data_IF_359166217343
#
_entry.id   IF_359166217343
#
_cell.length_a   1.000
_cell.length_b   1.000
_cell.length_c   1.000
_cell.angle_alpha   90.00
_cell.angle_beta   90.00
_cell.angle_gamma   90.00
#
_symmetry.space_group_name_H-M   'P 1'
#
loop_
_entity.id
_entity.type
_entity.pdbx_description
1 polymer ?
#
# COMPACT_ATOMS: atom_id res chain seq x y z
N UNK A 1 -4.12 18.75 -29.23
CA UNK A 1 -5.83 19.63 -29.60
C UNK A 1 -5.41 21.05 -28.85
N UNK A 2 -6.47 21.64 -29.17
CA UNK A 2 -6.75 22.70 -28.57
C UNK A 2 -8.26 22.46 -27.44
N UNK A 3 -8.01 22.12 -26.68
CA UNK A 3 -9.19 21.92 -25.96
C UNK A 3 -9.95 22.58 -25.99
N UNK A 4 -10.03 24.24 -25.71
CA UNK A 4 -10.77 25.12 -25.88
C UNK A 4 -11.63 25.25 -27.08
N UNK A 5 -11.20 24.61 -28.10
CA UNK A 5 -11.84 24.77 -29.34
C UNK A 5 -12.96 23.84 -29.49
N UNK A 6 -12.39 22.59 -28.43
CA UNK A 6 -13.37 21.59 -28.72
C UNK A 6 -14.39 21.54 -27.72
N UNK A 7 -14.32 22.48 -26.72
CA UNK A 7 -15.04 22.46 -25.68
C UNK A 7 -16.25 23.74 -26.66
N UNK A 8 -15.40 24.82 -27.27
CA UNK A 8 -16.50 25.58 -28.15
C UNK A 8 -17.59 25.22 -28.99
N UNK A 9 -16.79 23.81 -29.51
CA UNK A 9 -18.03 23.58 -30.52
C UNK A 9 -18.88 22.34 -29.87
N UNK A 10 -18.53 21.68 -28.78
CA UNK A 10 -19.53 20.99 -28.22
C UNK A 10 -21.00 22.14 -27.30
N UNK A 11 -20.34 23.19 -27.10
CA UNK A 11 -20.78 24.36 -26.90
C UNK A 11 -22.10 24.70 -27.55
N UNK A 12 -21.70 24.84 -28.90
CA UNK A 12 -22.71 25.28 -29.46
C UNK A 12 -23.83 24.16 -30.31
N UNK A 13 -23.73 22.83 -29.80
CA UNK A 13 -24.32 21.92 -29.96
C UNK A 13 -25.69 21.82 -28.93
N UNK A 14 -24.98 22.33 -27.76
CA UNK A 14 -25.79 22.53 -26.58
C UNK A 14 -26.28 23.52 -26.03
N UNK A 15 -25.83 24.73 -26.29
CA UNK A 15 -26.54 26.07 -25.67
C UNK A 15 -28.06 25.98 -25.41
N UNK A 16 -28.67 25.66 -26.63
CA UNK A 16 -30.10 25.74 -26.30
C UNK A 16 -30.68 24.88 -25.50
N UNK A 17 -30.36 23.95 -25.17
CA UNK A 17 -30.51 22.81 -23.94
C UNK A 17 -30.24 23.45 -22.30
N UNK A 18 -29.89 24.94 -22.83
CA UNK A 18 -29.18 25.70 -20.72
C UNK A 18 -30.36 26.52 -20.93
N UNK A 19 -31.08 26.09 -19.40
CA UNK A 19 -31.21 27.11 -18.75
C UNK A 19 -30.92 28.48 -19.01
N UNK A 20 -30.93 29.88 -19.37
CA UNK A 20 -30.84 31.25 -18.66
C UNK A 20 -30.73 31.47 -17.35
N UNK A 21 -29.15 32.18 -17.12
CA UNK A 21 -29.21 32.59 -15.84
C UNK A 21 -28.94 31.34 -14.80
N UNK A 22 -28.44 29.67 -15.02
CA UNK A 22 -27.90 28.75 -14.23
C UNK A 22 -26.82 28.33 -14.67
N UNK A 23 -25.66 28.25 -13.86
CA UNK A 23 -24.47 28.01 -14.04
C UNK A 23 -24.20 26.53 -13.42
N UNK A 24 -23.80 25.73 -14.09
CA UNK A 24 -23.63 23.78 -14.01
C UNK A 24 -22.14 23.83 -13.57
N UNK A 25 -21.86 23.17 -12.48
CA UNK A 25 -20.70 22.81 -12.45
C UNK A 25 -20.17 21.43 -12.35
N UNK A 26 -18.69 21.00 -12.46
CA UNK A 26 -18.09 19.75 -12.60
C UNK A 26 -16.97 20.38 -11.76
N UNK A 27 -16.06 19.06 -11.04
CA UNK A 27 -15.35 19.16 -10.34
C UNK A 27 -14.21 18.07 -11.00
N UNK A 28 -12.87 18.33 -11.31
CA UNK A 28 -11.99 16.77 -11.19
C UNK A 28 -10.57 17.13 -10.54
N UNK A 29 -9.71 16.18 -10.44
CA UNK A 29 -8.78 16.06 -9.67
C UNK A 29 -7.82 15.55 -10.56
N UNK A 30 -6.91 15.97 -11.09
CA UNK A 30 -5.89 14.94 -11.30
C UNK A 30 -4.65 14.10 -10.23
N UNK A 31 -5.28 12.77 -10.95
CA UNK A 31 -4.39 11.98 -10.81
C UNK A 31 -3.04 11.60 -10.82
N UNK A 32 -1.95 11.76 -10.07
CA UNK A 32 -0.56 11.03 -9.81
C UNK A 32 -0.35 9.90 -11.31
N UNK A 33 -1.63 8.66 -10.95
CA UNK A 33 -1.41 7.81 -12.37
C UNK A 33 -1.87 8.15 -13.48
N UNK A 34 -2.22 8.97 -13.78
CA UNK A 34 -2.86 9.24 -15.09
C UNK A 34 -4.37 9.16 -15.22
N UNK A 35 -5.21 8.15 -14.54
CA UNK A 35 -6.11 7.99 -14.31
C UNK A 35 -6.97 8.73 -13.29
N UNK A 36 -7.02 9.81 -13.68
CA UNK A 36 -7.52 10.81 -12.96
C UNK A 36 -9.28 10.39 -12.20
N UNK A 37 -9.77 10.99 -10.93
CA UNK A 37 -11.10 10.39 -11.12
C UNK A 37 -12.24 11.48 -11.71
N UNK A 38 -11.70 11.78 -13.30
CA UNK A 38 -12.70 12.27 -14.06
C UNK A 38 -13.59 11.45 -14.31
N UNK A 39 -14.88 12.24 -13.48
CA UNK A 39 -16.01 11.15 -13.91
C UNK A 39 -17.07 12.04 -12.92
N UNK A 40 -17.09 13.06 -12.48
CA UNK A 40 -18.30 13.80 -11.91
C UNK A 40 -18.98 14.52 -13.03
N UNK A 41 -20.01 13.75 -12.79
CA UNK A 41 -21.56 14.34 -13.79
C UNK A 41 -21.82 16.21 -12.88
N UNK A 42 -22.42 16.97 -13.80
CA UNK A 42 -22.20 18.14 -13.93
C UNK A 42 -23.42 18.96 -12.40
N UNK A 43 -23.46 19.46 -11.66
CA UNK A 43 -24.52 19.75 -10.68
C UNK A 43 -24.64 21.19 -10.72
N UNK A 44 -26.09 21.98 -10.33
CA UNK A 44 -26.05 23.53 -10.13
C UNK A 44 -26.50 23.24 -8.36
N UNK A 45 -26.20 23.98 -7.73
CA UNK A 45 -26.50 24.72 -6.34
C UNK A 45 -28.05 24.82 -6.45
N UNK A 46 -28.83 24.61 -5.68
CA UNK A 46 -30.19 25.07 -5.00
C UNK A 46 -29.93 24.75 -3.77
N UNK A 47 -30.62 26.03 -3.06
CA UNK A 47 -30.06 26.02 -1.59
C UNK A 47 -29.07 25.69 -0.88
N UNK A 48 -27.76 25.90 -1.74
CA UNK A 48 -26.46 25.14 -1.20
C UNK A 48 -25.95 23.82 -1.44
N UNK A 49 -27.58 23.37 -1.71
CA UNK A 49 -27.54 21.77 -2.14
C UNK A 49 -27.30 21.75 -3.72
N UNK A 50 -26.33 20.37 -3.96
CA UNK A 50 -25.42 19.88 -5.18
C UNK A 50 -27.03 19.49 -5.55
N UNK A 51 -27.89 20.33 -6.76
CA UNK A 51 -28.67 19.25 -7.64
C UNK A 51 -28.39 18.56 -8.87
N UNK A 52 -28.73 17.44 -9.07
CA UNK A 52 -27.90 17.12 -10.24
C UNK A 52 -29.19 16.34 -10.95
N UNK A 53 -30.08 16.07 -10.69
CA UNK A 53 -31.50 16.24 -11.22
C UNK A 53 -31.78 17.00 -12.40
N UNK A 54 -31.54 18.24 -12.27
CA UNK A 54 -31.73 19.65 -12.72
C UNK A 54 -30.33 19.70 -13.52
N UNK A 55 -29.84 18.98 -14.30
CA UNK A 55 -28.65 19.20 -15.04
C UNK A 55 -29.59 18.61 -16.19
N UNK A 56 -29.28 19.92 -17.64
CA UNK A 56 -29.91 19.21 -19.02
C UNK A 56 -29.77 17.98 -19.47
N UNK A 57 -30.16 17.33 -19.81
CA UNK A 57 -30.39 16.29 -20.41
C UNK A 57 -28.83 15.92 -21.36
N UNK A 58 -28.41 16.93 -21.95
CA UNK A 58 -27.24 17.05 -23.02
C UNK A 58 -26.26 16.45 -22.02
N UNK A 59 -26.27 17.09 -20.72
CA UNK A 59 -24.96 16.91 -19.78
C UNK A 59 -25.38 15.57 -18.62
N UNK A 60 -26.34 14.97 -18.73
CA UNK A 60 -26.23 13.64 -18.11
C UNK A 60 -25.62 12.55 -18.90
N UNK A 61 -25.39 11.50 -18.01
CA UNK A 61 -24.73 10.53 -18.63
C UNK A 61 -26.02 9.58 -18.82
N UNK A 62 -25.81 8.64 -20.47
CA UNK A 62 -27.50 8.76 -21.02
C UNK A 62 -26.82 7.37 -22.16
N UNK A 63 -28.01 6.10 -22.06
CA UNK A 63 -27.33 4.95 -23.12
C UNK A 63 -27.46 5.36 -24.75
N UNK A 64 -27.99 6.69 -25.14
CA UNK A 64 -28.14 7.60 -26.15
C UNK A 64 -26.64 7.77 -27.56
N UNK A 65 -26.19 7.02 -28.13
CA UNK A 65 -24.88 7.15 -29.27
C UNK A 65 -24.39 8.14 -28.85
N UNK A 66 -25.48 9.17 -29.15
CA UNK A 66 -24.94 10.85 -29.47
C UNK A 66 -24.41 11.37 -28.76
N UNK A 67 -24.90 11.40 -26.99
CA UNK A 67 -25.11 11.39 -25.98
C UNK A 67 -23.28 10.88 -25.30
N UNK A 68 -23.31 9.61 -25.47
CA UNK A 68 -21.90 8.95 -25.10
C UNK A 68 -21.29 9.70 -25.68
N UNK A 69 -21.31 9.71 -27.15
CA UNK A 69 -19.72 10.81 -27.95
C UNK A 69 -20.01 12.16 -27.40
N UNK A 70 -20.77 13.08 -26.63
CA UNK A 70 -20.53 14.33 -26.70
C UNK A 70 -19.73 14.28 -25.17
N UNK A 71 -20.55 13.21 -24.52
CA UNK A 71 -19.65 13.56 -23.03
C UNK A 71 -18.59 12.78 -23.03
N UNK A 72 -17.87 11.68 -23.85
CA UNK A 72 -16.41 11.44 -24.43
C UNK A 72 -15.34 12.32 -24.05
N UNK A 73 -16.57 12.83 -25.36
CA UNK A 73 -15.15 14.47 -25.89
C UNK A 73 -15.32 15.43 -24.91
N UNK A 74 -16.49 16.12 -23.96
CA UNK A 74 -16.25 16.55 -22.60
C UNK A 74 -14.88 15.89 -22.10
N UNK A 75 -14.95 14.82 -21.05
CA UNK A 75 -14.47 13.91 -20.27
C UNK A 75 -12.89 14.05 -21.29
N UNK A 76 -12.69 13.90 -22.20
CA UNK A 76 -11.79 13.88 -22.83
C UNK A 76 -10.96 14.93 -22.53
N UNK A 77 -11.61 16.61 -23.25
CA UNK A 77 -11.06 17.91 -23.18
C UNK A 77 -10.51 17.76 -21.62
N UNK A 78 -11.78 17.65 -21.01
CA UNK A 78 -11.56 18.24 -19.12
C UNK A 78 -10.18 17.12 -18.64
N UNK A 79 -10.11 16.30 -18.88
CA UNK A 79 -8.89 15.08 -19.20
C UNK A 79 -7.67 15.70 -19.39
N UNK A 80 -7.80 16.86 -20.43
CA UNK A 80 -6.25 17.05 -20.82
C UNK A 80 -5.93 18.55 -20.39
N UNK A 81 -7.10 19.01 -20.38
CA UNK A 81 -7.09 20.27 -19.04
C UNK A 81 -6.71 20.07 -18.02
N UNK A 82 -7.23 19.36 -17.02
CA UNK A 82 -6.80 18.64 -15.65
C UNK A 82 -5.10 18.21 -15.88
N UNK A 83 -5.00 17.53 -17.12
CA UNK A 83 -3.62 16.69 -16.59
C UNK A 83 -2.38 18.00 -17.37
N UNK A 84 -2.21 19.38 -17.99
CA UNK A 84 -2.01 20.45 -18.25
C UNK A 84 -1.51 21.09 -16.78
N UNK A 85 -2.46 20.82 -15.89
CA UNK A 85 -2.32 22.13 -14.58
C UNK A 85 -1.28 21.54 -13.72
N UNK A 86 -0.64 22.40 -12.79
CA UNK A 86 -0.04 21.38 -12.01
C UNK A 86 -0.41 20.20 -11.22
N UNK A 87 0.34 19.54 -10.55
CA UNK A 87 -0.29 18.32 -10.25
C UNK A 87 -0.75 18.58 -8.70
N UNK A 88 -2.13 17.75 -8.24
CA UNK A 88 -3.09 18.18 -7.15
C UNK A 88 -3.83 19.30 -6.99
N UNK A 89 -3.96 20.28 -7.76
CA UNK A 89 -4.53 21.44 -7.71
C UNK A 89 -5.99 20.57 -8.51
N UNK A 90 -7.48 20.84 -7.89
CA UNK A 90 -8.80 20.67 -8.49
C UNK A 90 -8.95 22.17 -9.15
N UNK A 91 -9.24 21.59 -10.42
CA UNK A 91 -10.13 22.61 -11.57
C UNK A 91 -11.31 22.26 -11.45
N UNK A 92 -12.30 23.63 -11.33
CA UNK A 92 -13.73 23.29 -11.63
C UNK A 92 -13.92 23.62 -12.99
N UNK A 93 -15.17 22.93 -13.65
CA UNK A 93 -15.36 23.30 -15.12
C UNK A 93 -16.54 23.94 -14.61
N UNK A 94 -17.08 25.38 -15.20
CA UNK A 94 -18.11 25.45 -15.40
C UNK A 94 -18.97 25.39 -17.03
N UNK A 95 -20.64 25.58 -17.24
CA UNK A 95 -20.63 25.87 -18.01
C UNK A 95 -22.08 26.15 -17.49
N UNK A 96 -22.46 27.35 -19.06
CA UNK A 96 -23.61 28.13 -18.63
C UNK A 96 -24.09 28.65 -20.17
N UNK A 97 -25.57 29.14 -20.29
CA UNK A 97 -25.63 29.67 -21.84
C UNK A 97 -24.87 30.99 -21.92
N UNK A 98 -24.64 31.23 -21.00
CA UNK A 98 -23.91 33.05 -21.31
C UNK A 98 -22.51 33.37 -21.47
N UNK A 99 -21.92 32.02 -20.60
CA UNK A 99 -20.34 32.56 -20.73
C UNK A 99 -19.74 31.07 -21.59
N UNK A 100 -20.61 30.25 -21.98
CA UNK A 100 -20.12 29.04 -22.67
C UNK A 100 -19.06 28.13 -21.40
N UNK A 101 -18.21 26.85 -21.90
CA UNK A 101 -17.39 26.40 -20.69
C UNK A 101 -16.57 27.17 -20.12
N UNK A 102 -15.81 27.48 -19.27
CA UNK A 102 -15.05 27.75 -18.27
C UNK A 102 -14.32 26.81 -17.68
N UNK A 103 -13.13 27.24 -17.32
CA UNK A 103 -12.21 26.47 -16.24
C UNK A 103 -11.44 27.09 -15.53
N UNK A 104 -11.17 26.77 -14.13
CA UNK A 104 -10.09 27.90 -13.00
C UNK A 104 -10.05 26.86 -12.00
N UNK A 105 -8.71 26.73 -11.40
CA UNK A 105 -8.57 27.01 -9.89
C UNK A 105 -9.30 26.80 -8.95
N UNK A 106 -9.58 25.81 -8.30
CA UNK A 106 -10.61 25.87 -7.03
C UNK A 106 -9.77 26.39 -6.03
N UNK A 107 -10.44 27.49 -5.40
CA UNK A 107 -9.49 27.99 -4.17
C UNK A 107 -10.00 26.78 -2.60
N UNK A 108 -9.30 27.24 -1.52
CA UNK A 108 -8.88 25.98 -0.45
C UNK A 108 -10.38 25.81 0.27
N UNK A 109 -11.42 27.31 0.21
CA UNK A 109 -12.66 27.43 0.82
C UNK A 109 -13.69 26.45 -0.50
N UNK A 110 -13.55 26.53 -1.79
CA UNK A 110 -14.36 25.70 -2.36
C UNK A 110 -14.05 24.73 -2.56
N UNK A 111 -12.65 23.83 -2.18
CA UNK A 111 -11.86 22.46 -1.91
C UNK A 111 -13.10 21.75 -1.61
N UNK A 112 -13.03 22.47 0.16
CA UNK A 112 -13.25 22.30 1.55
C UNK A 112 -15.12 21.73 1.01
N UNK A 113 -15.81 23.46 0.57
CA UNK A 113 -17.30 23.00 0.28
C UNK A 113 -17.53 21.82 -0.76
N UNK A 114 -16.84 21.90 -1.92
CA UNK A 114 -16.95 20.52 -2.67
C UNK A 114 -17.13 19.23 -2.21
N UNK A 115 -16.08 18.84 -1.30
CA UNK A 115 -15.49 17.56 -0.78
C UNK A 115 -16.60 17.82 0.41
N UNK A 116 -17.28 18.34 1.49
CA UNK A 116 -18.57 18.22 2.38
C UNK A 116 -19.71 17.90 1.79
N UNK A 117 -19.91 18.33 0.47
CA UNK A 117 -21.38 18.04 -0.77
C UNK A 117 -20.74 16.35 -1.24
N UNK A 118 -19.69 16.01 -1.11
CA UNK A 118 -19.54 14.51 -1.98
C UNK A 118 -19.53 13.47 -0.45
N UNK A 119 -18.87 13.70 0.29
CA UNK A 119 -19.30 12.79 2.02
C UNK A 119 -20.60 12.62 2.53
N UNK A 120 -21.17 14.18 2.42
CA UNK A 120 -22.67 14.16 2.30
C UNK A 120 -23.51 12.55 2.20
N UNK A 121 -23.30 12.72 0.69
CA UNK A 121 -23.80 11.61 -0.37
C UNK A 121 -23.47 10.37 -0.20
N UNK A 122 -22.44 10.18 0.39
CA UNK A 122 -21.41 9.13 0.63
C UNK A 122 -22.08 7.86 2.42
N UNK A 123 -23.21 8.94 2.74
CA UNK A 123 -23.34 8.79 4.22
C UNK A 123 -24.65 8.01 4.04
N UNK A 124 -25.03 6.68 4.24
CA UNK A 124 -25.86 5.84 4.41
C UNK A 124 -26.97 6.10 5.18
N UNK A 125 -28.32 6.17 5.13
CA UNK A 125 -29.22 6.41 5.79
C UNK A 125 -29.54 6.02 7.35
N UNK A 126 -29.22 6.50 8.56
CA UNK A 126 -28.88 5.56 10.06
C UNK A 126 -26.84 5.40 10.39
N UNK A 127 -26.40 6.35 9.45
CA UNK A 127 -25.43 5.94 9.70
C UNK A 127 -24.44 7.46 9.95
N UNK A 128 -23.32 7.41 10.68
CA UNK A 128 -22.43 8.62 11.03
C UNK A 128 -20.82 7.83 10.57
N UNK A 129 -20.10 8.77 9.90
CA UNK A 129 -18.65 8.28 9.35
C UNK A 129 -17.65 9.20 9.78
N UNK A 130 -16.89 8.28 10.07
CA UNK A 130 -15.61 9.14 10.73
C UNK A 130 -14.70 8.89 9.47
N UNK A 131 -14.48 9.82 9.18
CA UNK A 131 -13.02 9.76 7.63
C UNK A 131 -11.69 10.28 8.18
N UNK A 132 -10.78 9.31 7.91
CA UNK A 132 -9.42 9.95 8.07
C UNK A 132 -8.58 10.00 6.84
N UNK A 133 -7.61 10.77 6.43
CA UNK A 133 -6.66 10.79 6.03
C UNK A 133 -5.47 11.47 6.35
N UNK A 134 -4.43 10.19 6.54
CA UNK A 134 -3.08 10.30 6.74
C UNK A 134 -2.00 10.97 5.56
N UNK A 135 -1.54 11.72 5.76
CA UNK A 135 -0.89 12.15 5.04
C UNK A 135 0.68 12.19 4.75
N UNK A 136 1.65 11.20 4.45
CA UNK A 136 2.84 11.34 4.11
C UNK A 136 3.53 11.98 2.79
N UNK A 137 4.74 12.58 2.66
CA UNK A 137 5.28 13.17 1.83
C UNK A 137 6.27 11.75 1.28
N UNK A 138 5.73 11.40 -0.15
CA UNK A 138 6.28 9.93 -0.74
C UNK A 138 8.02 10.65 -0.58
N UNK A 139 9.12 10.05 0.39
CA UNK A 139 10.51 10.50 0.50
C UNK A 139 11.19 10.73 -1.13
N UNK A 140 10.67 10.22 -2.28
CA UNK A 140 11.52 9.90 -3.49
C UNK A 140 11.18 10.79 -4.45
N UNK A 141 9.75 11.18 -4.64
CA UNK A 141 9.20 11.29 -5.59
C UNK A 141 8.10 12.70 -5.26
N UNK A 142 8.29 12.95 -3.94
CA UNK A 142 7.46 14.86 -3.36
C UNK A 142 6.39 14.54 -3.37
N UNK A 143 5.81 13.13 -3.32
CA UNK A 143 4.43 13.50 -4.07
C UNK A 143 3.38 12.79 -2.85
N UNK A 144 1.98 13.38 -2.22
CA UNK A 144 1.38 13.27 -1.44
C UNK A 144 1.29 11.78 -1.26
N UNK A 145 1.17 10.86 -0.60
CA UNK A 145 0.90 9.37 -0.43
C UNK A 145 -0.14 9.66 1.25
N UNK A 146 -0.96 9.02 0.61
CA UNK A 146 -2.35 9.47 1.27
C UNK A 146 -2.95 8.10 1.67
N UNK A 147 -3.22 7.60 2.98
CA UNK A 147 -3.31 6.67 3.62
C UNK A 147 -4.94 6.55 4.46
N UNK A 148 -6.35 6.49 3.80
CA UNK A 148 -7.42 7.14 4.04
C UNK A 148 -7.72 5.43 4.62
N UNK A 149 -8.50 5.94 6.13
CA UNK A 149 -9.39 5.36 6.38
C UNK A 149 -11.00 5.27 7.18
N UNK A 150 -11.96 4.45 7.14
CA UNK A 150 -13.27 5.47 7.50
C UNK A 150 -13.60 4.55 9.07
N UNK A 151 -14.56 4.69 9.95
CA UNK A 151 -15.19 4.06 10.47
C UNK A 151 -16.83 4.74 10.56
N UNK A 152 -17.48 3.62 10.05
CA UNK A 152 -19.10 3.85 9.93
C UNK A 152 -19.64 3.30 11.39
N UNK A 153 -20.16 4.12 12.16
CA UNK A 153 -21.23 4.26 13.07
C UNK A 153 -22.65 3.73 12.79
N UNK A 154 -22.95 2.69 12.71
CA UNK A 154 -24.66 2.12 12.89
C UNK A 154 -25.44 2.91 13.80
N UNK A 155 -26.75 2.69 13.65
CA UNK A 155 -27.83 3.07 14.89
C UNK A 155 -27.96 1.78 15.96
N UNK A 156 -27.56 0.80 15.80
CA UNK A 156 -27.59 -0.32 16.53
C UNK A 156 -26.47 -0.63 17.67
N UNK A 157 -25.62 0.29 17.51
CA UNK A 157 -24.13 0.51 18.21
C UNK A 157 -22.95 -0.16 17.28
N UNK A 158 -23.58 -0.92 16.42
CA UNK A 158 -21.92 -1.45 15.12
C UNK A 158 -20.99 -0.35 14.96
N UNK A 159 -19.86 -0.56 15.31
CA UNK A 159 -18.46 0.15 14.22
C UNK A 159 -17.92 -0.54 13.74
N UNK A 160 -17.76 -0.11 12.29
CA UNK A 160 -16.77 -0.78 11.70
C UNK A 160 -16.01 -0.15 10.69
N UNK A 161 -14.68 -0.77 10.60
CA UNK A 161 -13.36 0.50 9.92
C UNK A 161 -13.03 -0.28 8.82
N UNK A 162 -12.76 0.28 7.97
CA UNK A 162 -12.19 0.47 6.63
C UNK A 162 -11.22 1.07 6.12
N UNK A 163 -10.31 0.14 5.60
CA UNK A 163 -9.49 1.10 4.55
C UNK A 163 -9.48 1.73 3.57
N UNK A 164 -8.78 2.43 2.61
CA UNK A 164 -8.94 3.68 1.87
C UNK A 164 -10.32 4.30 2.61
N UNK A 165 -10.12 5.77 2.19
CA UNK A 165 -10.82 6.94 2.34
C UNK A 165 -11.66 7.66 0.82
N UNK A 166 -13.06 8.16 0.86
CA UNK A 166 -13.27 8.94 -0.19
C UNK A 166 -12.71 10.38 -0.35
N UNK A 167 -12.14 10.78 0.72
CA UNK A 167 -11.56 11.98 1.36
C UNK A 167 -10.09 12.16 1.10
N UNK A 168 -9.37 10.50 0.20
CA UNK A 168 -7.98 10.84 0.05
C UNK A 168 -7.73 11.77 -0.98
N UNK A 169 -8.56 12.02 -2.17
CA UNK A 169 -8.22 13.06 -3.07
C UNK A 169 -8.50 14.65 -3.23
N UNK A 170 -9.22 14.97 -1.53
CA UNK A 170 -9.41 15.93 -1.32
C UNK A 170 -7.79 16.20 -0.30
N UNK A 171 -7.66 15.18 0.06
CA UNK A 171 -6.18 15.30 1.23
C UNK A 171 -5.01 15.58 -0.06
N UNK A 172 -4.47 14.73 -0.94
CA UNK A 172 -3.81 15.16 -1.86
C UNK A 172 -3.76 16.49 -2.25
N UNK A 173 -4.93 16.97 -2.47
CA UNK A 173 -5.21 18.37 -3.32
C UNK A 173 -4.77 19.28 -2.13
N UNK A 174 -5.62 19.32 -0.82
CA UNK A 174 -5.10 20.24 0.39
C UNK A 174 -3.12 20.14 0.72
N UNK A 175 -2.58 19.04 0.40
CA UNK A 175 -1.64 18.82 0.62
C UNK A 175 -0.47 19.98 -0.25
N UNK A 176 -0.57 19.89 -1.65
CA UNK A 176 -0.51 21.43 -2.30
C UNK A 176 -0.71 22.79 -2.29
N UNK A 177 -2.19 22.29 -1.50
CA UNK A 177 -2.68 23.99 -1.52
C UNK A 177 -1.76 24.75 -0.18
N UNK A 178 -1.32 23.53 0.83
CA UNK A 178 -0.63 24.12 2.42
C UNK A 178 0.72 24.31 2.35
N UNK A 179 1.24 23.75 1.13
CA UNK A 179 2.65 23.98 0.62
C UNK A 179 3.78 22.60 0.96
N UNK A 180 2.68 21.43 0.70
CA UNK A 180 3.39 20.01 1.67
C UNK A 180 3.01 20.31 2.75
N UNK A 181 2.72 20.82 3.44
CA UNK A 181 2.77 20.78 5.19
C UNK A 181 1.60 19.91 6.06
N UNK A 182 0.43 19.70 4.85
CA UNK A 182 -0.91 18.97 5.10
C UNK A 182 -0.12 17.32 5.65
N UNK A 183 -0.62 17.21 7.05
CA UNK A 183 -0.45 15.54 7.88
C UNK A 183 -1.19 15.04 7.77
N UNK A 184 -2.40 15.67 7.95
CA UNK A 184 -3.92 15.07 8.40
C UNK A 184 -5.16 15.72 8.51
N UNK A 185 -5.84 14.70 7.88
CA UNK A 185 -7.62 15.42 7.51
C UNK A 185 -8.51 14.50 8.19
N UNK A 186 -9.25 15.34 8.58
CA UNK A 186 -10.08 14.61 9.14
C UNK A 186 -11.62 14.97 8.88
N UNK A 187 -12.68 14.22 8.55
CA UNK A 187 -13.97 14.37 8.55
C UNK A 187 -15.33 13.85 9.53
N UNK A 188 -15.85 14.28 9.65
CA UNK A 188 -17.12 13.69 10.63
C UNK A 188 -18.34 14.03 9.76
N UNK A 189 -19.10 12.86 9.24
CA UNK A 189 -19.81 13.31 8.33
C UNK A 189 -21.43 12.38 8.76
N UNK A 190 -22.71 12.83 8.74
CA UNK A 190 -24.05 12.92 8.88
C UNK A 190 -25.01 13.13 7.46
N UNK A 191 -25.77 12.26 7.31
CA UNK A 191 -26.70 12.74 6.70
C UNK A 191 -27.02 14.32 5.78
N UNK A 192 -26.57 15.20 6.59
CA UNK A 192 -27.21 16.81 6.55
C UNK A 192 -26.10 17.55 6.86
N UNK A 193 -24.30 17.01 7.07
CA UNK A 193 -23.93 17.94 7.80
C UNK A 193 -22.23 17.00 7.47
N UNK A 194 -20.90 17.99 6.94
CA UNK A 194 -19.90 17.59 7.09
C UNK A 194 -19.00 18.19 8.05
N UNK A 195 -18.07 17.78 8.90
CA UNK A 195 -17.09 18.66 9.20
C UNK A 195 -16.05 18.26 8.68
N UNK A 196 -14.91 19.58 8.27
CA UNK A 196 -13.51 18.75 7.90
C UNK A 196 -12.64 19.60 8.50
N UNK A 197 -11.37 19.13 9.46
CA UNK A 197 -10.61 19.33 10.32
C UNK A 197 -9.08 18.92 9.39
N UNK A 198 -8.29 19.59 9.62
CA UNK A 198 -6.69 19.40 8.87
C UNK A 198 -6.03 20.07 10.06
N UNK A 199 -4.67 19.21 9.92
CA UNK A 199 -3.32 19.50 10.33
C UNK A 199 -2.45 19.46 9.27
N UNK A 200 -1.93 21.01 9.56
CA UNK A 200 -2.32 22.13 9.85
C UNK A 200 -3.26 22.54 9.48
N UNK A 201 -4.81 23.48 10.11
CA UNK A 201 -5.37 24.29 9.80
C UNK A 201 -5.35 24.92 8.31
N UNK A 202 -6.60 24.85 7.84
CA UNK A 202 -6.55 25.79 6.53
C UNK A 202 -7.05 27.11 6.85
N UNK A 203 -6.21 28.02 7.10
CA UNK A 203 -6.38 29.20 7.45
C UNK A 203 -7.53 30.04 7.12
N UNK A 204 -8.76 30.15 7.78
CA UNK A 204 -9.96 30.82 7.55
C UNK A 204 -10.85 29.60 7.14
N UNK A 205 -10.53 28.46 6.75
CA UNK A 205 -11.26 27.11 5.93
C UNK A 205 -11.89 26.05 6.89
N UNK A 206 -10.84 26.16 7.46
CA UNK A 206 -10.90 24.08 8.78
C UNK A 206 -10.09 24.46 9.85
N UNK A 207 -11.17 24.06 10.72
CA UNK A 207 -10.42 23.76 12.43
C UNK A 207 -8.78 23.31 12.27
N UNK A 208 -8.43 23.48 13.08
CA UNK A 208 -7.29 22.60 13.41
C UNK A 208 -7.77 21.07 13.92
N UNK A 209 -6.97 19.88 13.59
CA UNK A 209 -7.41 18.69 13.85
C UNK A 209 -6.53 18.17 14.97
N UNK A 210 -6.74 18.39 16.22
CA UNK A 210 -5.91 17.99 17.49
C UNK A 210 -6.38 16.61 17.42
N UNK A 211 -5.12 15.55 17.47
CA UNK A 211 -5.27 14.20 17.87
C UNK A 211 -5.67 14.44 19.21
N UNK A 212 -6.93 14.00 19.81
CA UNK A 212 -6.82 13.57 21.08
C UNK A 212 -6.96 12.14 21.21
N UNK A 213 -5.56 11.37 21.57
CA UNK A 213 -5.63 9.99 21.31
C UNK A 213 -5.07 9.75 22.80
N UNK A 214 -5.64 8.61 23.51
CA UNK A 214 -5.59 8.29 24.32
C UNK A 214 -4.33 7.60 25.00
N UNK A 215 -3.42 8.47 25.68
CA UNK A 215 -1.88 7.77 26.28
C UNK A 215 -1.76 6.84 27.45
N UNK A 216 -2.76 6.57 28.05
CA UNK A 216 -2.82 6.12 29.27
C UNK A 216 -2.31 5.04 28.85
N UNK A 217 -1.13 4.54 29.32
CA UNK A 217 -0.84 2.88 29.26
C UNK A 217 -0.54 2.29 30.54
N UNK A 218 -1.44 1.19 30.98
CA UNK A 218 -0.95 -0.14 31.91
C UNK A 218 0.04 -0.56 31.34
N UNK A 219 1.19 -0.43 31.78
CA UNK A 219 2.63 -0.98 31.70
C UNK A 219 2.66 -2.15 32.16
N UNK A 220 1.80 -3.01 33.24
CA UNK A 220 2.05 -4.09 33.97
C UNK A 220 1.93 -5.52 32.81
N UNK A 221 1.66 -5.08 31.70
CA UNK A 221 1.38 -6.31 30.67
C UNK A 221 2.08 -5.85 29.52
N UNK A 222 2.86 -6.96 28.76
CA UNK A 222 3.57 -6.49 27.33
C UNK A 222 2.84 -6.02 26.35
N UNK A 223 1.72 -7.16 26.82
CA UNK A 223 0.56 -6.92 25.50
C UNK A 223 -0.02 -5.57 25.34
N UNK A 224 -0.24 -4.78 26.45
CA UNK A 224 -0.89 -3.38 26.58
C UNK A 224 0.51 -2.27 25.47
N UNK A 225 1.87 -2.71 26.00
CA UNK A 225 3.06 -1.96 25.52
C UNK A 225 3.28 -2.10 24.07
N UNK A 226 3.13 -3.46 23.56
CA UNK A 226 3.05 -3.91 22.24
C UNK A 226 1.59 -2.85 21.58
N UNK A 227 0.74 -3.40 21.81
CA UNK A 227 -0.72 -2.09 21.47
C UNK A 227 -0.24 -0.72 21.57
N UNK A 228 0.63 -0.06 22.28
CA UNK A 228 1.30 1.25 21.86
C UNK A 228 1.88 1.51 20.29
N UNK A 229 2.98 0.11 21.11
CA UNK A 229 4.03 0.11 19.61
C UNK A 229 3.30 -0.26 18.13
N UNK A 230 2.17 -0.76 18.10
CA UNK A 230 1.70 -1.00 16.97
C UNK A 230 0.21 -0.16 16.47
N UNK A 231 0.83 0.48 17.40
CA UNK A 231 -0.90 1.38 16.96
C UNK A 231 -0.55 2.87 15.60
N UNK A 232 0.40 2.47 15.08
CA UNK A 232 0.96 4.04 14.15
C UNK A 232 1.08 5.07 14.79
N UNK A 233 0.81 5.43 16.04
CA UNK A 233 1.02 7.10 16.67
C UNK A 233 2.08 7.04 17.21
N UNK A 234 2.75 7.96 16.46
CA UNK A 234 3.93 8.31 17.15
C UNK A 234 4.17 8.43 18.68
N UNK A 235 3.35 9.25 19.37
CA UNK A 235 3.01 10.01 20.40
C UNK A 235 3.13 8.19 21.53
N UNK A 236 1.96 7.29 20.82
CA UNK A 236 2.16 6.49 22.12
C UNK A 236 3.15 5.21 21.61
N UNK A 237 3.86 5.42 20.22
CA UNK A 237 5.47 4.91 20.35
C UNK A 237 6.13 4.87 20.71
N UNK A 238 6.27 5.99 21.29
CA UNK A 238 7.25 6.94 22.00
C UNK A 238 7.08 6.14 23.67
N UNK A 239 5.96 6.41 24.00
CA UNK A 239 5.26 5.97 25.60
C UNK A 239 5.63 4.38 25.60
N UNK A 240 4.83 3.63 24.31
CA UNK A 240 5.86 2.49 24.80
C UNK A 240 7.01 1.96 24.81
N UNK A 241 8.19 3.27 23.94
CA UNK A 241 9.58 2.80 23.79
C UNK A 241 9.70 3.33 25.68
N UNK A 242 9.30 4.18 26.24
CA UNK A 242 10.11 4.64 27.50
C UNK A 242 9.29 4.21 28.48
N UNK A 243 7.90 2.97 28.07
CA UNK A 243 7.65 2.09 29.70
C UNK A 243 9.17 0.81 29.25
N UNK A 244 9.38 0.42 28.19
CA UNK A 244 9.95 -0.38 28.33
C UNK A 244 11.83 0.04 28.51
N UNK A 245 12.21 1.23 28.21
CA UNK A 245 12.95 1.37 28.84
C UNK A 245 12.90 1.94 30.28
N UNK A 246 11.89 1.73 31.22
CA UNK A 246 11.66 1.51 32.58
C UNK A 246 11.75 0.23 32.99
N UNK A 247 11.83 -0.59 31.91
CA UNK A 247 11.08 -2.26 32.63
C UNK A 247 11.98 -3.05 31.79
N UNK A 248 13.23 -3.29 32.33
CA UNK A 248 14.19 -4.30 31.37
C UNK A 248 13.77 -5.59 30.69
N UNK A 249 12.80 -6.36 31.65
CA UNK A 249 12.41 -7.50 31.45
C UNK A 249 11.78 -7.67 30.19
N UNK A 250 10.41 -6.31 29.88
CA UNK A 250 9.97 -6.36 28.82
C UNK A 250 10.71 -5.71 27.67
N UNK A 251 11.64 -4.92 28.10
CA UNK A 251 12.68 -4.66 26.87
C UNK A 251 13.22 -5.88 26.12
N UNK A 252 13.92 -6.48 26.86
CA UNK A 252 14.56 -7.90 26.37
C UNK A 252 13.39 -8.73 25.64
N UNK A 253 12.18 -8.89 26.09
CA UNK A 253 10.72 -9.13 25.30
C UNK A 253 10.79 -8.56 23.70
N UNK A 254 10.67 -7.41 23.99
CA UNK A 254 10.52 -6.30 22.63
C UNK A 254 11.47 -6.67 21.48
N UNK A 255 12.79 -6.61 22.31
CA UNK A 255 14.36 -6.84 21.29
C UNK A 255 13.75 -7.58 20.69
N UNK A 256 13.74 -8.93 21.72
CA UNK A 256 13.36 -10.45 20.56
C UNK A 256 12.53 -10.45 19.61
N UNK A 257 11.44 -9.61 19.99
CA UNK A 257 10.35 -9.61 18.88
C UNK A 257 10.39 -8.42 17.59
N UNK A 258 11.32 -7.73 18.25
CA UNK A 258 11.22 -6.53 17.01
C UNK A 258 13.05 -6.19 16.69
N UNK A 259 13.70 -6.67 17.87
CA UNK A 259 15.20 -6.01 17.32
C UNK A 259 15.99 -6.63 16.09
N UNK A 260 15.31 -7.31 15.13
CA UNK A 260 15.34 -8.19 13.86
C UNK A 260 15.23 -6.85 12.71
N UNK A 261 14.01 -6.48 13.01
CA UNK A 261 13.57 -5.64 12.29
C UNK A 261 14.00 -4.36 12.27
N UNK A 262 14.14 -3.83 13.43
CA UNK A 262 15.12 -2.46 13.51
C UNK A 262 16.69 -2.41 12.92
N UNK A 263 17.32 -3.84 13.56
CA UNK A 263 18.65 -4.23 12.79
C UNK A 263 18.62 -3.65 10.79
N UNK A 264 17.45 -4.56 10.63
CA UNK A 264 17.90 -4.61 9.18
C UNK A 264 17.06 -2.91 8.49
N UNK A 265 16.01 -2.43 8.93
CA UNK A 265 15.89 -1.43 8.56
C UNK A 265 16.57 0.14 8.85
N UNK A 266 17.08 -0.36 10.09
CA UNK A 266 17.62 0.70 10.81
C UNK A 266 19.62 0.94 10.42
N UNK A 267 20.15 -0.30 11.32
CA UNK A 267 21.08 -0.58 11.01
C UNK A 267 21.45 -1.72 12.07
N UNK A 268 22.82 -2.16 12.01
CA UNK A 268 22.69 -3.32 13.00
C UNK A 268 22.76 -2.61 14.55
N UNK A 269 23.57 -1.55 14.57
CA UNK A 269 23.92 -1.12 15.61
C UNK A 269 22.73 -0.40 16.70
N UNK A 270 21.20 -0.49 15.55
CA UNK A 270 19.93 0.04 16.32
C UNK A 270 19.21 -0.58 16.98
N UNK A 271 18.67 0.08 18.58
CA UNK A 271 18.16 -0.94 19.22
C UNK A 271 16.79 -0.47 19.81
N UNK A 272 15.99 -0.78 20.61
CA UNK A 272 14.39 -0.75 20.66
C UNK A 272 13.74 0.94 20.18
N UNK A 273 14.74 1.79 21.13
CA UNK A 273 14.62 3.33 20.84
C UNK A 273 14.31 3.51 18.95
N UNK A 274 14.84 2.60 18.34
CA UNK A 274 14.65 3.03 16.82
C UNK A 274 13.32 2.51 16.15
N UNK A 275 13.05 1.99 17.10
CA UNK A 275 11.58 1.17 16.76
C UNK A 275 10.86 1.92 15.64
N UNK A 276 10.00 3.22 15.87
CA UNK A 276 9.83 3.95 15.47
C UNK A 276 9.67 4.58 13.59
N UNK A 277 11.42 4.13 13.46
CA UNK A 277 11.77 4.45 12.06
C UNK A 277 11.95 2.91 11.57
N UNK A 278 11.47 1.69 12.30
CA UNK A 278 11.47 0.51 11.95
C UNK A 278 10.29 -0.40 11.48
N UNK A 279 9.23 0.43 12.41
CA UNK A 279 7.98 0.08 11.96
C UNK A 279 7.62 -0.10 10.70
N UNK A 280 6.69 -0.57 9.98
CA UNK A 280 5.75 -0.72 8.91
C UNK A 280 5.11 0.45 9.14
N UNK A 281 4.88 1.26 8.34
CA UNK A 281 3.62 2.15 7.83
C UNK A 281 2.48 1.27 7.87
N UNK A 282 1.09 2.04 7.80
CA UNK A 282 -0.07 1.39 7.01
C UNK A 282 -0.45 0.82 5.74
N UNK A 283 0.64 1.64 5.23
CA UNK A 283 0.71 1.27 3.29
C UNK A 283 1.72 0.36 3.03
N UNK A 284 2.78 -0.09 4.15
CA UNK A 284 4.02 -1.61 4.04
C UNK A 284 2.89 -2.68 4.67
N UNK A 285 2.07 -2.60 5.76
CA UNK A 285 1.25 -3.20 5.85
C UNK A 285 0.17 -3.70 5.21
N UNK A 286 -0.63 -3.07 4.17
CA UNK A 286 -1.26 -3.78 3.25
C UNK A 286 -0.45 -4.03 2.22
N UNK A 287 1.07 -3.99 1.96
CA UNK A 287 1.15 -5.20 0.91
C UNK A 287 1.65 -6.57 1.54
N UNK A 288 1.05 -6.99 2.71
CA UNK A 288 0.71 -8.36 3.10
C UNK A 288 -0.61 -8.75 3.43
N UNK A 289 -1.58 -7.90 2.56
CA UNK A 289 -3.17 -8.29 2.37
C UNK A 289 -3.18 -9.59 1.03
N UNK A 290 -4.41 -9.94 1.33
CA UNK A 290 -5.01 -10.85 0.27
C UNK A 290 -4.39 -10.63 -1.08
N UNK A 291 -4.26 -9.52 -1.99
CA UNK A 291 -3.66 -9.37 -3.20
C UNK A 291 -2.42 -9.84 -3.45
N UNK A 292 -1.96 -9.64 -2.27
CA UNK A 292 -0.54 -10.10 -2.55
C UNK A 292 0.10 -11.18 -1.96
N UNK A 293 -0.71 -11.50 -0.89
CA UNK A 293 -0.42 -13.25 0.44
C UNK A 293 -1.80 -13.77 0.11
N UNK A 294 -2.25 -14.34 -1.54
CA UNK A 294 -3.38 -15.13 -1.31
C UNK A 294 -2.81 -16.78 -0.81
N UNK A 295 -4.01 -17.50 -0.38
CA UNK A 295 -4.03 -19.04 0.33
C UNK A 295 -2.20 -19.81 -0.36
N UNK A 296 -2.13 -19.71 -1.27
CA UNK A 296 -0.67 -20.53 -1.63
C UNK A 296 0.17 -19.40 -3.01
N UNK A 297 -0.15 -17.83 -2.60
CA UNK A 297 0.45 -17.56 -3.56
C UNK A 297 0.95 -16.27 -2.74
N UNK A 298 2.63 -15.88 -3.49
CA UNK A 298 2.89 -14.53 -2.67
C UNK A 298 3.46 -13.55 -3.83
N UNK A 299 2.54 -12.84 -4.85
CA UNK A 299 2.75 -11.70 -5.75
C UNK A 299 3.25 -10.21 -5.09
N UNK A 300 4.33 -10.48 -5.78
CA UNK A 300 5.18 -9.08 -6.14
C UNK A 300 4.82 -8.54 -6.98
N UNK A 301 3.74 -8.93 -8.00
CA UNK A 301 3.29 -8.06 -9.49
C UNK A 301 3.36 -6.70 -9.23
N UNK A 302 4.12 -6.04 -10.11
CA UNK A 302 4.20 -4.65 -9.72
C UNK A 302 4.66 -3.41 -9.11
N UNK A 303 5.08 -4.45 -7.93
CA UNK A 303 6.00 -3.95 -7.02
C UNK A 303 7.51 -3.03 -7.62
N UNK A 304 7.31 -1.92 -6.70
CA UNK A 304 8.79 -0.88 -7.01
C UNK A 304 9.60 -1.69 -6.11
N UNK A 305 11.33 -1.20 -6.12
CA UNK A 305 12.31 -1.41 -5.06
C UNK A 305 12.14 -1.66 -3.64
N UNK A 306 11.18 -0.61 -3.09
CA UNK A 306 10.91 -0.24 -1.53
C UNK A 306 9.91 -1.57 -1.50
N UNK A 307 9.20 -1.57 -1.97
CA UNK A 307 7.92 -2.24 -2.06
C UNK A 307 8.21 -3.62 -1.46
N UNK A 308 9.25 -4.13 -2.50
CA UNK A 308 10.10 -5.31 -2.58
C UNK A 308 10.72 -5.34 -1.26
N UNK A 309 11.72 -4.39 -0.95
CA UNK A 309 12.82 -4.04 0.33
C UNK A 309 11.90 -4.39 1.70
N UNK A 310 10.61 -3.58 1.59
CA UNK A 310 9.64 -3.84 2.63
C UNK A 310 9.26 -5.26 3.30
N UNK A 311 9.14 -5.45 1.90
CA UNK A 311 8.23 -7.08 2.23
C UNK A 311 9.57 -8.42 2.41
N UNK A 312 10.60 -8.12 1.86
CA UNK A 312 11.85 -9.08 1.84
C UNK A 312 12.62 -8.62 3.57
N UNK A 313 12.44 -7.96 3.82
CA UNK A 313 13.22 -7.34 5.29
C UNK A 313 12.43 -7.49 5.83
N UNK A 314 10.92 -7.65 6.33
CA UNK A 314 10.45 -8.10 7.26
C UNK A 314 10.51 -9.32 7.30
N UNK A 315 9.82 -10.05 6.39
CA UNK A 315 9.88 -11.51 6.53
C UNK A 315 11.45 -12.06 6.86
N UNK A 316 12.61 -11.42 6.14
CA UNK A 316 13.78 -12.04 6.49
C UNK A 316 14.07 -11.81 8.47
N UNK A 317 13.51 -10.66 8.33
CA UNK A 317 13.75 -10.40 10.04
C UNK A 317 13.52 -10.96 10.88
N UNK A 318 11.86 -11.37 10.66
CA UNK A 318 11.14 -12.51 11.31
C UNK A 318 11.82 -13.86 11.26
N UNK A 319 12.47 -13.97 10.48
CA UNK A 319 13.06 -15.84 10.43
C UNK A 319 14.50 -15.40 11.15
N UNK A 320 15.33 -13.97 11.07
CA UNK A 320 16.64 -13.87 11.43
C UNK A 320 16.61 -14.05 13.09
N UNK A 321 15.03 -13.61 13.43
CA UNK A 321 15.24 -13.47 15.03
C UNK A 321 14.79 -15.15 15.58
N UNK A 322 14.88 -16.00 14.72
CA UNK A 322 14.82 -17.50 15.08
C UNK A 322 16.25 -18.39 14.68
N UNK A 323 16.71 -17.68 13.70
CA UNK A 323 17.74 -18.36 12.81
C UNK A 323 19.11 -17.99 12.38
N UNK A 324 20.41 -17.61 13.06
CA UNK A 324 21.63 -17.20 12.25
C UNK A 324 21.53 -18.16 10.83
N UNK A 325 21.24 -17.62 10.11
CA UNK A 325 21.38 -17.75 8.60
C UNK A 325 23.09 -17.42 8.54
N UNK A 326 23.91 -16.90 8.92
CA UNK A 326 25.34 -17.41 8.59
C UNK A 326 25.57 -18.95 9.10
N UNK A 327 25.31 -19.60 10.45
CA UNK A 327 25.73 -20.74 10.80
C UNK A 327 24.77 -21.57 9.97
N UNK A 328 23.63 -21.36 10.28
CA UNK A 328 22.38 -22.08 8.89
C UNK A 328 23.28 -22.79 7.40
N UNK A 329 23.79 -21.73 6.98
CA UNK A 329 24.44 -21.44 5.82
C UNK A 329 25.73 -23.12 5.62
N UNK A 330 26.80 -22.61 6.58
CA UNK A 330 27.53 -23.86 7.19
C UNK A 330 27.08 -24.91 7.11
N UNK A 331 25.84 -25.04 8.17
CA UNK A 331 25.46 -26.81 7.91
C UNK A 331 25.12 -27.19 7.00
N UNK A 332 24.48 -25.98 5.77
CA UNK A 332 23.97 -26.44 4.41
C UNK A 332 25.23 -26.95 3.53
N UNK A 333 25.77 -26.18 3.78
CA UNK A 333 27.66 -26.26 2.60
C UNK A 333 28.23 -27.63 3.23
N UNK A 334 27.82 -28.11 4.63
CA UNK A 334 28.82 -28.89 5.16
C UNK A 334 27.49 -30.48 4.76
N UNK A 335 26.70 -30.26 4.32
CA UNK A 335 25.94 -31.83 4.22
C UNK A 335 26.45 -32.35 2.75
N UNK A 336 26.34 -33.88 3.17
CA UNK A 336 26.90 -34.88 1.84
C UNK A 336 25.97 -34.79 1.09
N UNK A 337 25.06 -35.20 1.20
CA UNK A 337 24.02 -35.00 0.20
C UNK A 337 22.16 -34.80 0.50
N UNK A 338 21.60 -34.49 -0.14
CA UNK A 338 20.01 -34.02 -0.19
C UNK A 338 19.02 -34.42 0.87
N UNK A 339 19.63 -35.83 1.54
CA UNK A 339 18.88 -36.23 2.75
C UNK A 339 19.52 -35.48 4.05
N UNK A 340 20.35 -35.17 4.54
CA UNK A 340 21.03 -34.65 5.25
C UNK A 340 20.79 -33.36 5.39
N UNK A 341 20.44 -32.30 3.59
CA UNK A 341 19.99 -31.48 3.81
C UNK A 341 18.55 -30.86 4.23
N UNK A 342 17.45 -31.87 4.03
CA UNK A 342 16.27 -31.76 4.08
C UNK A 342 16.14 -31.81 5.42
N UNK A 343 17.14 -32.79 6.05
CA UNK A 343 17.18 -33.15 7.76
C UNK A 343 17.36 -31.81 8.18
N UNK A 344 18.39 -31.04 8.20
CA UNK A 344 18.59 -29.37 8.60
C UNK A 344 17.67 -28.60 8.28
N UNK A 345 16.96 -28.38 6.89
CA UNK A 345 16.26 -27.56 6.58
C UNK A 345 15.31 -27.84 7.05
N UNK A 346 14.47 -29.16 8.06
CA UNK A 346 13.19 -29.34 8.63
C UNK A 346 13.39 -28.48 9.55
N UNK A 347 14.58 -29.59 10.14
CA UNK A 347 14.49 -28.75 11.71
C UNK A 347 14.68 -27.71 12.18
N UNK A 348 15.69 -26.75 11.06
CA UNK A 348 15.65 -24.87 11.08
C UNK A 348 13.94 -24.86 11.00
N UNK A 349 13.38 -24.97 10.42
CA UNK A 349 12.10 -24.79 9.88
C UNK A 349 11.34 -24.86 10.57
N UNK A 350 11.01 -26.13 11.47
CA UNK A 350 10.13 -26.37 12.95
C UNK A 350 10.73 -25.57 13.75
N UNK A 351 11.73 -25.24 14.35
CA UNK A 351 11.75 -23.99 15.13
C UNK A 351 11.67 -22.64 14.83
N UNK A 352 11.93 -22.36 13.61
CA UNK A 352 11.65 -20.86 13.04
C UNK A 352 10.42 -20.59 13.25
N UNK A 353 9.39 -21.75 12.63
CA UNK A 353 7.75 -21.70 12.77
C UNK A 353 7.25 -21.12 13.90
N UNK A 354 7.74 -22.49 15.35
CA UNK A 354 7.54 -22.25 16.48
C UNK A 354 7.42 -20.93 16.91
N UNK A 355 8.96 -20.43 17.00
CA UNK A 355 9.13 -18.89 17.62
C UNK A 355 8.50 -18.17 16.85
N UNK A 356 7.70 -17.48 15.67
CA UNK A 356 7.44 -16.88 14.96
C UNK A 356 5.71 -17.09 15.61
N UNK A 357 4.67 -18.17 16.05
CA UNK A 357 3.91 -18.27 16.38
C UNK A 357 3.72 -17.80 17.90
N UNK A 358 5.04 -18.33 18.51
CA UNK A 358 4.76 -18.24 20.00
C UNK A 358 4.78 -16.67 19.78
N UNK A 359 5.63 -15.25 19.33
CA UNK A 359 5.07 -14.27 19.51
C UNK A 359 3.35 -14.10 19.06
N UNK A 360 3.81 -14.32 18.07
CA UNK A 360 2.04 -14.15 17.31
C UNK A 360 1.25 -13.80 18.09
N UNK A 361 1.39 -15.02 19.02
CA UNK A 361 0.22 -15.20 20.28
C UNK A 361 0.32 -14.43 21.44
N UNK A 362 1.03 -13.83 21.38
CA UNK A 362 1.51 -13.07 22.70
C UNK A 362 0.58 -11.74 22.63
N UNK A 363 1.02 -11.21 21.66
CA UNK A 363 -0.50 -9.73 21.00
C UNK A 363 -0.82 -10.50 19.37
N UNK A 364 -1.74 -10.90 19.42
CA UNK A 364 -2.20 -11.48 17.81
C UNK A 364 -2.83 -10.09 17.50
N UNK A 365 -3.63 -9.32 18.11
CA UNK A 365 -4.65 -8.36 17.39
C UNK A 365 -3.96 -7.75 17.08
N UNK A 366 -2.92 -7.12 16.56
CA UNK A 366 -2.10 -6.22 15.73
C UNK A 366 -1.52 -6.22 14.39
N UNK A 367 -0.73 -5.58 13.64
CA UNK A 367 -0.47 -5.35 12.42
C UNK A 367 0.43 -6.77 12.56
N UNK A 368 1.48 -6.65 13.34
CA UNK A 368 2.81 -7.72 13.10
C UNK A 368 2.25 -9.20 13.90
N UNK A 369 1.22 -9.07 14.43
CA UNK A 369 1.20 -10.46 15.20
C UNK A 369 -0.28 -11.40 13.74
N UNK A 370 -0.82 -10.37 13.74
CA UNK A 370 -1.48 -10.61 12.21
C UNK A 370 -0.93 -11.34 11.06
N UNK A 371 0.36 -10.74 10.62
CA UNK A 371 0.87 -10.80 9.61
C UNK A 371 1.81 -11.77 10.12
N UNK A 372 2.12 -12.11 11.19
CA UNK A 372 3.25 -13.00 11.49
C UNK A 372 2.66 -14.51 11.71
N UNK A 373 1.08 -14.64 12.52
CA UNK A 373 0.26 -15.84 11.86
C UNK A 373 0.10 -15.87 11.02
N UNK A 374 -0.10 -15.31 9.30
CA UNK A 374 0.08 -15.17 8.19
C UNK A 374 1.29 -16.15 7.40
N UNK A 375 2.01 -15.55 7.90
CA UNK A 375 3.75 -16.18 7.27
C UNK A 375 4.17 -17.66 7.90
N UNK A 376 3.61 -17.07 9.47
CA UNK A 376 4.02 -18.71 10.02
C UNK A 376 2.95 -19.88 9.42
N UNK A 377 1.52 -19.53 8.90
CA UNK A 377 0.90 -20.60 8.23
C UNK A 377 0.68 -20.51 7.20
N UNK A 378 1.38 -19.84 6.03
CA UNK A 378 1.30 -19.64 4.79
C UNK A 378 2.19 -20.81 4.09
N UNK A 379 1.03 -21.91 3.54
CA UNK A 379 1.71 -22.58 2.37
C UNK A 379 2.24 -22.28 1.03
N UNK A 380 3.49 -21.54 0.51
CA UNK A 380 3.94 -20.96 -0.89
C UNK A 380 3.93 -22.06 -1.39
N UNK A 381 3.21 -22.02 -2.69
CA UNK A 381 3.18 -22.88 -3.61
C UNK A 381 3.66 -21.72 -5.14
N UNK A 382 3.60 -20.46 -5.17
CA UNK A 382 3.47 -19.63 -6.03
C UNK A 382 4.36 -18.66 -5.59
N UNK A 383 5.52 -17.54 -6.67
CA UNK A 383 6.07 -16.42 -5.86
C UNK A 383 6.39 -15.97 -7.52
N UNK A 384 5.17 -14.69 -7.63
CA UNK A 384 5.37 -14.01 -9.00
C UNK A 384 6.00 -12.59 -8.68
N UNK A 385 7.03 -12.47 -9.87
CA UNK A 385 7.11 -11.09 -10.33
C UNK A 385 6.85 -11.15 -11.66
N UNK A 386 6.14 -9.88 -11.49
CA UNK A 386 5.25 -9.57 -13.02
C UNK A 386 5.13 -8.59 -12.51
N UNK A 387 6.16 -7.47 -14.28
CA UNK A 387 6.54 -6.30 -13.87
C UNK A 387 7.24 -5.56 -12.83
N UNK A 388 8.00 -6.50 -11.91
CA UNK A 388 8.42 -5.92 -10.66
C UNK A 388 9.77 -5.35 -10.53
N UNK A 389 10.04 -4.79 -10.13
CA UNK A 389 11.69 -4.05 -9.69
C UNK A 389 12.27 -4.89 -8.62
N UNK A 390 12.69 -5.95 -9.03
CA UNK A 390 13.86 -6.59 -7.82
C UNK A 390 14.59 -6.67 -8.08
N UNK A 391 15.17 -5.49 -7.76
CA UNK A 391 16.99 -5.02 -7.71
C UNK A 391 16.86 -5.00 -5.99
N UNK A 392 16.94 -6.08 -5.56
CA UNK A 392 17.80 -6.01 -4.09
C UNK A 392 19.11 -6.77 -3.40
N UNK A 393 20.06 -6.25 -2.75
CA UNK A 393 21.59 -6.34 -2.49
C UNK A 393 20.90 -8.20 -1.97
N UNK A 394 22.25 -8.80 -2.28
CA UNK A 394 22.20 -10.50 -1.64
C UNK A 394 22.74 -10.28 -0.04
N UNK A 395 21.90 -9.81 0.50
CA UNK A 395 22.23 -9.59 2.41
C UNK A 395 21.54 -10.36 2.71
N UNK A 396 21.22 -10.85 4.21
CA UNK A 396 21.01 -11.62 4.87
C UNK A 396 19.63 -11.58 4.99
N UNK A 397 18.62 -10.46 4.91
CA UNK A 397 17.17 -10.68 5.22
C UNK A 397 16.87 -11.20 3.61
N UNK A 398 17.35 -10.97 2.22
CA UNK A 398 17.02 -11.35 1.54
C UNK A 398 16.93 -12.98 1.30
N UNK A 399 18.36 -13.38 2.09
CA UNK A 399 18.63 -15.35 2.45
C UNK A 399 18.06 -15.62 3.10
N UNK A 400 17.34 -14.99 4.14
CA UNK A 400 16.64 -15.33 4.87
C UNK A 400 14.49 -15.65 4.08
N UNK A 401 14.40 -14.46 4.00
CA UNK A 401 13.26 -14.83 3.06
C UNK A 401 13.54 -15.88 2.13
N UNK A 402 14.42 -15.92 1.19
CA UNK A 402 14.41 -17.50 0.23
C UNK A 402 14.37 -18.84 1.60
N UNK A 403 15.30 -18.31 2.27
CA UNK A 403 14.43 -19.42 3.31
C UNK A 403 13.08 -19.70 4.00
N UNK A 404 12.26 -18.39 4.27
CA UNK A 404 11.09 -18.54 3.91
C UNK A 404 9.72 -19.02 3.24
N UNK A 405 10.14 -18.83 2.05
CA UNK A 405 9.94 -19.42 1.09
C UNK A 405 9.50 -21.16 0.69
N UNK A 406 10.25 -22.04 1.60
CA UNK A 406 10.12 -23.39 1.90
C UNK A 406 9.84 -23.26 3.59
N UNK A 407 9.63 -22.79 4.36
CA UNK A 407 9.02 -23.00 5.64
C UNK A 407 7.98 -23.99 6.09
N UNK A 408 6.90 -24.08 5.70
CA UNK A 408 5.80 -24.95 5.49
C UNK A 408 5.57 -26.16 4.11
N UNK A 409 6.54 -25.85 3.34
CA UNK A 409 6.17 -26.70 2.09
C UNK A 409 7.44 -27.57 1.63
N UNK A 410 6.56 -29.29 1.65
CA UNK A 410 7.20 -30.45 1.25
C UNK A 410 7.18 -30.49 -0.68
N UNK A 411 6.87 -29.51 -1.65
CA UNK A 411 6.46 -29.48 -2.43
C UNK A 411 7.36 -28.72 -3.07
N UNK A 412 7.67 -28.26 -4.13
CA UNK A 412 8.33 -27.70 -5.37
C UNK A 412 7.77 -26.32 -5.71
N UNK A 413 8.32 -25.56 -5.23
CA UNK A 413 7.60 -24.01 -5.34
C UNK A 413 7.64 -23.50 -6.73
N UNK A 414 7.23 -23.16 -7.53
CA UNK A 414 6.93 -22.33 -8.55
C UNK A 414 7.31 -20.84 -8.96
N UNK A 415 8.51 -20.47 -9.29
CA UNK A 415 8.81 -18.77 -9.61
C UNK A 415 8.38 -18.42 -10.96
N UNK A 416 7.60 -17.60 -10.54
CA UNK A 416 6.98 -17.58 -12.30
C UNK A 416 7.53 -15.10 -12.63
N UNK A 417 8.69 -15.81 -13.24
CA UNK A 417 9.50 -14.20 -13.34
C UNK A 417 9.22 -13.08 -14.96
N UNK A 418 7.82 -12.46 -15.22
CA UNK A 418 7.55 -12.17 -16.29
C UNK A 418 8.14 -10.48 -16.63
N UNK A 419 8.85 -10.06 -17.84
CA UNK A 419 9.13 -9.01 -18.22
C UNK A 419 9.57 -7.73 -16.76
N UNK A 420 10.36 -8.71 -15.61
CA UNK A 420 10.94 -7.90 -14.29
C UNK A 420 12.24 -7.97 -14.48
N UNK A 421 12.83 -7.06 -13.57
CA UNK A 421 13.99 -6.70 -13.10
C UNK A 421 15.12 -7.69 -12.01
N UNK A 422 15.78 -8.73 -12.59
CA UNK A 422 15.92 -9.80 -10.85
C UNK A 422 17.16 -10.05 -11.18
N UNK A 423 17.73 -9.78 -10.27
CA UNK A 423 19.19 -9.83 -9.90
C UNK A 423 20.05 -10.80 -9.40
N UNK A 424 19.44 -11.38 -8.44
CA UNK A 424 19.84 -12.66 -7.41
C UNK A 424 18.69 -13.27 -6.72
N UNK A 425 18.56 -14.76 -7.06
CA UNK A 425 18.22 -15.25 -6.15
C UNK A 425 18.58 -16.40 -4.96
N UNK A 426 19.72 -15.34 -4.85
CA UNK A 426 20.81 -16.04 -3.90
C UNK A 426 21.33 -16.83 -3.45
N UNK A 427 22.19 -17.57 -3.07
CA UNK A 427 22.82 -19.40 -3.12
C UNK A 427 21.65 -20.22 -2.14
N UNK A 428 20.71 -19.49 -1.14
CA UNK A 428 20.03 -20.14 -0.69
C UNK A 428 18.48 -21.05 -1.46
N UNK A 429 18.61 -20.42 -2.53
CA UNK A 429 17.67 -20.99 -3.70
C UNK A 429 18.08 -22.28 -3.62
N UNK A 430 19.74 -23.11 -3.27
CA UNK A 430 20.24 -24.27 -3.72
C UNK A 430 20.26 -24.79 -2.54
N UNK A 431 19.58 -24.03 -1.15
CA UNK A 431 19.14 -24.91 -0.20
C UNK A 431 17.89 -25.17 0.45
N UNK A 432 16.67 -25.15 -0.72
CA UNK A 432 15.52 -25.63 -0.56
C UNK A 432 15.30 -27.14 -0.25
N UNK A 433 14.56 -27.72 0.82
CA UNK A 433 14.44 -29.17 0.59
C UNK A 433 14.21 -29.78 -0.99
N UNK A 434 13.28 -28.60 -1.75
CA UNK A 434 12.71 -29.16 -3.08
C UNK A 434 13.53 -28.19 -3.97
N UNK A 435 13.81 -28.12 -4.75
CA UNK A 435 14.09 -27.09 -5.89
C UNK A 435 13.23 -26.49 -6.20
N UNK A 436 12.99 -24.58 -6.29
CA UNK A 436 11.66 -23.99 -7.05
C UNK A 436 12.12 -24.72 -8.44
N UNK A 437 10.98 -24.17 -8.84
CA UNK A 437 11.03 -24.39 -11.11
C UNK A 437 10.92 -23.41 -10.98
N UNK A 438 11.94 -22.35 -12.01
CA UNK A 438 11.49 -21.36 -12.15
C UNK A 438 11.57 -21.29 -13.88
N UNK A 439 9.99 -19.78 -14.08
CA UNK A 439 9.87 -19.49 -15.44
C UNK A 439 10.30 -18.22 -15.23
N UNK A 440 10.72 -18.13 -17.01
CA UNK A 440 11.74 -16.83 -17.36
C UNK A 440 11.26 -15.82 -18.68
N UNK A 441 10.25 -15.36 -18.57
CA UNK A 441 9.51 -14.77 -19.91
C UNK A 441 10.09 -13.34 -20.20
N UNK A 442 10.35 -13.06 -20.96
CA UNK A 442 11.22 -11.44 -21.52
C UNK A 442 12.09 -10.81 -20.24
N UNK A 443 13.06 -11.66 -19.80
CA UNK A 443 13.63 -11.37 -18.70
C UNK A 443 15.03 -12.39 -19.57
N UNK A 444 16.26 -11.89 -18.49
CA UNK A 444 17.51 -12.77 -18.52
C UNK A 444 17.62 -13.61 -17.38
N UNK A 445 17.64 -15.27 -18.00
CA UNK A 445 17.70 -16.04 -17.00
C UNK A 445 18.91 -15.96 -16.21
N UNK A 446 19.19 -15.99 -15.01
CA UNK A 446 20.00 -16.06 -14.23
C UNK A 446 20.20 -17.40 -12.83
N UNK A 447 21.15 -18.05 -13.31
CA UNK A 447 20.84 -19.29 -11.78
C UNK A 447 21.72 -18.88 -11.20
N UNK A 448 21.64 -18.34 -9.65
CA UNK A 448 22.26 -18.98 -8.24
C UNK A 448 23.89 -19.49 -8.13
N UNK A 449 24.77 -18.94 -7.73
CA UNK A 449 25.81 -19.23 -7.01
C UNK A 449 25.54 -21.02 -6.45
N UNK A 450 26.34 -21.26 -7.01
CA UNK A 450 26.47 -22.98 -6.51
C UNK A 450 27.04 -23.41 -5.24
N UNK A 451 27.00 -23.34 -4.27
CA UNK A 451 28.06 -23.58 -2.91
C UNK A 451 27.84 -25.20 -2.07
N UNK A 452 26.99 -26.06 -2.68
CA UNK A 452 27.00 -27.20 -2.53
C UNK A 452 28.07 -27.98 -2.70
N UNK A 453 28.37 -29.13 -2.04
CA UNK A 453 29.45 -30.21 -2.22
C UNK A 453 28.96 -31.40 -3.20
N UNK A 454 27.67 -31.50 -3.44
CA UNK A 454 26.84 -32.52 -4.10
C UNK A 454 25.90 -31.67 -5.07
N UNK A 455 26.30 -32.39 -6.13
CA UNK A 455 25.09 -32.13 -7.65
C UNK A 455 24.20 -31.83 -6.76
N UNK A 456 22.89 -30.72 -7.18
CA UNK A 456 21.46 -30.76 -7.45
C UNK A 456 20.93 -30.17 -9.30
N UNK A 457 19.86 -30.18 -9.26
CA UNK A 457 19.26 -29.98 -10.83
C UNK A 457 18.00 -29.41 -10.60
N UNK A 458 18.34 -27.48 -11.41
CA UNK A 458 17.49 -26.49 -10.91
C UNK A 458 16.41 -27.30 -12.19
N UNK A 459 15.25 -26.78 -11.97
CA UNK A 459 14.48 -26.51 -13.21
C UNK A 459 13.96 -25.34 -14.09
N UNK A 460 13.99 -25.17 -15.11
CA UNK A 460 13.88 -23.65 -15.63
C UNK A 460 13.04 -23.42 -17.22
N UNK A 461 12.30 -22.61 -17.27
CA UNK A 461 11.75 -22.30 -18.84
C UNK A 461 12.09 -20.70 -18.90
N UNK A 462 12.18 -20.81 -20.11
CA UNK A 462 12.84 -19.43 -20.51
C UNK A 462 11.76 -19.05 -22.09
N UNK A 463 10.66 -17.99 -21.49
CA UNK A 463 9.56 -17.63 -22.43
C UNK A 463 8.27 -18.61 -21.85
N UNK A 464 6.80 -18.33 -21.97
CA UNK A 464 5.82 -19.20 -21.54
C UNK A 464 5.32 -20.61 -22.30
N UNK A 465 5.65 -20.37 -23.65
CA UNK A 465 5.94 -21.38 -24.69
C UNK A 465 7.02 -22.30 -24.85
N UNK A 466 8.12 -22.02 -23.43
CA UNK A 466 10.10 -22.55 -23.49
C UNK A 466 9.30 -24.26 -22.85
N UNK A 467 9.91 -24.85 -23.56
CA UNK A 467 10.33 -26.15 -22.90
C UNK A 467 10.89 -26.45 -21.64
N UNK A 468 10.61 -27.33 -20.76
CA UNK A 468 11.54 -27.57 -19.44
C UNK A 468 12.93 -27.57 -19.52
N UNK A 469 13.86 -27.27 -19.32
CA UNK A 469 14.96 -27.23 -19.14
C UNK A 469 15.77 -27.43 -18.11
N UNK A 470 17.00 -28.65 -17.95
CA UNK A 470 17.60 -28.66 -16.29
C UNK A 470 19.14 -28.27 -16.61
N UNK A 471 19.40 -27.66 -15.55
CA UNK A 471 20.91 -27.37 -15.55
C UNK A 471 21.63 -27.80 -14.06
N UNK A 472 22.98 -28.55 -14.31
CA UNK A 472 23.23 -28.96 -12.98
C UNK A 472 24.72 -28.24 -13.08
N UNK A 473 25.09 -27.51 -11.80
CA UNK A 473 26.41 -26.50 -11.91
C UNK A 473 26.98 -28.11 -11.68
N UNK A 474 28.48 -27.56 -11.80
CA UNK A 474 29.25 -28.42 -11.05
C UNK A 474 29.80 -27.91 -9.11
N UNK A 475 29.94 -29.42 -8.60
CA UNK A 475 29.84 -29.22 -7.14
C UNK A 475 31.13 -28.35 -6.49
N UNK A 476 30.69 -27.25 -5.43
CA UNK A 476 32.14 -26.44 -5.34
C UNK A 476 33.39 -27.48 -5.05
N UNK A 477 34.55 -26.90 -5.19
CA UNK A 477 35.63 -27.95 -4.66
C UNK A 477 35.92 -28.72 -6.00
N UNK A 478 35.38 -28.64 -7.24
CA UNK A 478 35.93 -30.23 -7.98
C UNK A 478 35.69 -29.40 -9.25
N UNK A 479 37.08 -29.11 -9.92
CA UNK A 479 37.57 -28.14 -11.34
C UNK A 479 37.38 -29.31 -11.79
#
# INVERSE_FOLDING_TARGET
>A
MDFQQELNEIFEIIKDTLPAGVEFTAYSIPSYSGHGTSGKSYFTLVDGKANRNAIPEALKDGSEYRRIEINQRINDAKFDITVAQEPGRFVIFSVSKENGYTYRIATPEELVQLTKLELIKLVDPGTRKEIFAEVAPDKKTGKPDVVGRQKIYYENGEVKEYTGAPISDFARAAFHALDEKLKFVYALVTETDAVIKTSPAIPGVTELYEVNEDLTLDASKIENIYEFLESFSEAKIEKGIEALEANPEFKAKAEKRYGQLIKTRVGQDAGIESFEKAALSRKEVELFSDWHFAENVISLSRMDEDECRTVVDFIGSLVMSYLDIHEFKKQMEATENEMELREVYHSAAQKVKAGILDEANVYGGSWFGEISTLLANHKVEKLMFEKTHFKLENNDALKAFMFYLNLNNGISIYFDIYQSYLYNLTEFFWFSPTLPRTAWGETDFVLPEFTLKFRRKAFYRINDDGEWLRKSPKPAGVE
#
